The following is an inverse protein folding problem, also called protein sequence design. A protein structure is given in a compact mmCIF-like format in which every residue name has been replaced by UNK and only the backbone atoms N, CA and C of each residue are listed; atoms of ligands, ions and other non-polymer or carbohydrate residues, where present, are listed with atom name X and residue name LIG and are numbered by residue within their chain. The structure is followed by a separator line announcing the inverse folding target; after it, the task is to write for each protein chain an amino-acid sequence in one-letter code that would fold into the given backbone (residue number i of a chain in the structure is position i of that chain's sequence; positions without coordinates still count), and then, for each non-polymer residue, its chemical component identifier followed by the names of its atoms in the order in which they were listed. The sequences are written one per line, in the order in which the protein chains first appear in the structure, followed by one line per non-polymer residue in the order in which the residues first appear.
data_IF_414713056024
#
_entry.id   IF_414713056024
#
_cell.length_a   1.000
_cell.length_b   1.000
_cell.length_c   1.000
_cell.angle_alpha   90.00
_cell.angle_beta   90.00
_cell.angle_gamma   90.00
#
_symmetry.space_group_name_H-M   'P 1'
#
loop_
_entity.id
_entity.type
_entity.pdbx_description
1 polymer ?
#
# COMPACT_ATOMS: atom_id res chain seq x y z
N UNK A 1 -6.49 29.30 -28.87
CA UNK A 1 -5.12 28.75 -28.52
C UNK A 1 -4.88 28.17 -26.82
N UNK A 2 -4.35 30.01 -26.52
CA UNK A 2 -4.30 30.73 -25.00
C UNK A 2 -5.31 30.18 -24.12
N UNK A 3 -6.79 30.37 -24.27
CA UNK A 3 -7.49 30.10 -23.71
C UNK A 3 -7.66 28.49 -23.46
N UNK A 4 -7.80 27.96 -24.17
CA UNK A 4 -7.86 26.57 -23.85
C UNK A 4 -6.22 25.66 -22.92
N UNK A 5 -5.41 26.57 -23.06
CA UNK A 5 -4.09 26.02 -22.51
C UNK A 5 -4.72 26.53 -21.18
N UNK A 6 -4.93 28.04 -20.53
CA UNK A 6 -4.62 28.58 -19.55
C UNK A 6 -5.89 27.63 -18.86
N UNK A 7 -7.16 26.55 -19.41
CA UNK A 7 -8.33 26.43 -18.61
C UNK A 7 -7.85 24.92 -18.17
N UNK A 8 -6.58 24.16 -19.14
CA UNK A 8 -6.20 23.36 -18.60
C UNK A 8 -5.27 22.96 -17.58
N UNK A 9 -4.17 24.25 -17.57
CA UNK A 9 -3.48 24.63 -16.85
C UNK A 9 -4.18 24.66 -15.53
N UNK A 10 -5.26 25.70 -15.29
CA UNK A 10 -6.38 26.11 -14.40
C UNK A 10 -6.85 24.43 -13.31
N UNK A 11 -7.02 23.48 -14.66
CA UNK A 11 -7.44 22.52 -14.09
C UNK A 11 -6.48 21.63 -13.68
N UNK A 12 -5.20 21.64 -13.91
CA UNK A 12 -4.04 21.08 -13.31
C UNK A 12 -4.13 21.46 -11.71
N UNK A 13 -4.01 22.91 -11.80
CA UNK A 13 -3.55 23.64 -10.02
C UNK A 13 -4.78 23.65 -9.35
N UNK A 14 -5.91 23.13 -10.02
CA UNK A 14 -6.97 22.74 -8.51
C UNK A 14 -6.54 21.49 -8.25
N UNK A 15 -6.58 20.31 -9.15
CA UNK A 15 -6.28 19.03 -8.91
C UNK A 15 -5.03 18.80 -8.27
N UNK A 16 -4.02 19.61 -7.80
CA UNK A 16 -2.70 19.89 -7.27
C UNK A 16 -3.08 20.21 -5.82
N UNK A 17 -4.05 21.35 -5.96
CA UNK A 17 -4.60 22.09 -4.53
C UNK A 17 -5.30 21.02 -4.07
N UNK A 18 -6.53 20.17 -4.64
CA UNK A 18 -6.99 18.77 -3.65
C UNK A 18 -5.93 17.65 -3.27
N UNK A 19 -4.79 17.58 -3.92
CA UNK A 19 -3.88 16.57 -4.03
C UNK A 19 -2.97 17.37 -2.08
N UNK A 20 -2.65 18.77 -2.19
CA UNK A 20 -2.37 19.22 -1.23
C UNK A 20 -2.73 19.32 0.01
N UNK A 21 -4.63 19.57 -0.37
CA UNK A 21 -5.25 19.67 0.66
C UNK A 21 -5.57 18.40 1.70
N UNK A 22 -5.24 17.15 0.80
CA UNK A 22 -5.30 15.60 1.27
C UNK A 22 -3.97 15.63 1.78
N UNK A 23 -2.76 15.95 1.30
CA UNK A 23 -1.53 15.86 1.95
C UNK A 23 -1.85 16.14 3.37
N UNK A 24 -1.76 17.90 3.68
CA UNK A 24 -1.95 18.60 4.59
C UNK A 24 -3.40 17.63 5.63
N UNK A 25 -4.08 17.27 5.47
CA UNK A 25 -5.03 16.66 6.35
C UNK A 25 -4.57 15.28 6.26
N UNK A 26 -3.73 14.37 5.76
CA UNK A 26 -3.15 13.21 6.00
C UNK A 26 -1.99 13.17 6.95
N UNK A 27 -1.38 14.44 7.35
CA UNK A 27 -0.06 14.77 8.12
C UNK A 27 0.92 13.91 7.39
N UNK A 28 0.89 13.86 5.86
CA UNK A 28 1.74 13.11 5.42
C UNK A 28 1.72 13.21 3.67
N UNK A 29 3.40 13.38 3.75
CA UNK A 29 3.72 13.68 1.96
C UNK A 29 4.36 12.77 1.30
N UNK A 30 3.57 11.64 -0.20
CA UNK A 30 4.34 10.58 -0.10
C UNK A 30 5.41 9.86 0.26
N UNK A 31 4.28 9.30 1.72
CA UNK A 31 4.53 8.65 2.37
C UNK A 31 5.72 9.27 3.38
N UNK A 32 6.07 10.91 3.35
CA UNK A 32 7.06 10.95 4.49
C UNK A 32 5.87 11.85 5.45
N UNK A 33 6.14 11.60 6.99
CA UNK A 33 5.42 12.83 7.63
C UNK A 33 6.04 14.07 7.16
N UNK A 34 4.65 15.12 7.67
CA UNK A 34 4.97 16.87 7.09
C UNK A 34 5.44 17.00 8.42
N UNK A 35 5.56 16.71 9.57
CA UNK A 35 5.44 17.46 10.71
C UNK A 35 6.27 16.12 10.95
N UNK A 36 8.03 16.38 10.84
CA UNK A 36 8.86 15.60 11.92
C UNK A 36 8.62 16.30 13.38
N UNK A 37 8.69 15.16 14.29
CA UNK A 37 7.96 15.92 15.66
C UNK A 37 9.37 15.65 15.81
N UNK A 38 10.82 16.90 16.05
CA UNK A 38 11.50 17.21 16.67
C UNK A 38 10.96 17.50 18.51
N UNK A 39 10.55 16.58 18.99
CA UNK A 39 10.89 16.27 20.56
C UNK A 39 10.25 14.99 20.86
N UNK A 40 11.04 13.89 21.01
CA UNK A 40 11.38 12.79 21.78
C UNK A 40 11.51 11.41 20.86
N UNK A 41 12.65 11.04 20.97
CA UNK A 41 13.74 9.93 20.90
C UNK A 41 12.95 8.44 21.51
N UNK A 42 11.95 8.05 20.90
CA UNK A 42 11.00 6.99 21.12
C UNK A 42 12.07 6.02 21.19
N UNK A 43 11.98 4.95 21.95
CA UNK A 43 13.18 4.09 21.92
C UNK A 43 13.71 3.24 20.75
N UNK A 44 12.00 2.81 19.96
CA UNK A 44 12.07 2.75 18.28
C UNK A 44 12.74 2.68 17.23
N UNK A 45 13.19 4.38 17.45
CA UNK A 45 14.31 4.61 16.75
C UNK A 45 15.91 4.38 16.50
N UNK A 46 16.23 4.44 17.47
CA UNK A 46 17.79 3.71 17.86
C UNK A 46 18.10 2.20 16.91
N UNK A 47 19.15 1.95 17.03
CA UNK A 47 19.75 0.67 16.86
C UNK A 47 19.33 -0.06 17.47
N UNK A 48 19.41 -1.50 17.50
CA UNK A 48 18.59 -2.64 18.76
C UNK A 48 20.58 -2.41 19.64
N UNK A 49 20.48 -2.60 20.72
CA UNK A 49 21.68 -2.71 21.84
C UNK A 49 22.67 -3.71 21.13
N UNK A 50 23.68 -3.52 21.34
CA UNK A 50 24.51 -4.56 20.90
C UNK A 50 24.48 -5.79 21.84
N UNK A 51 23.93 -5.96 23.01
CA UNK A 51 23.91 -7.06 23.64
C UNK A 51 22.25 -7.70 23.13
N UNK A 52 21.12 -7.35 22.30
CA UNK A 52 20.14 -7.55 21.93
C UNK A 52 20.60 -8.23 20.23
N UNK A 53 21.25 -7.64 19.50
CA UNK A 53 22.10 -8.14 18.36
C UNK A 53 22.97 -9.63 19.09
N UNK A 54 23.51 -9.64 19.73
CA UNK A 54 24.35 -10.91 20.01
C UNK A 54 23.14 -11.89 20.56
N UNK A 55 22.08 -11.60 20.74
CA UNK A 55 21.21 -12.76 21.21
C UNK A 55 20.59 -13.53 20.41
N UNK A 56 20.44 -12.22 19.31
CA UNK A 56 19.64 -12.59 17.91
C UNK A 56 20.88 -13.11 16.95
N UNK A 57 22.31 -13.57 17.24
CA UNK A 57 23.17 -14.64 16.74
C UNK A 57 23.94 -12.94 15.50
N UNK A 58 23.86 -11.83 16.07
CA UNK A 58 24.15 -11.09 15.39
C UNK A 58 25.75 -10.51 15.56
N UNK A 59 26.35 -10.99 15.31
CA UNK A 59 27.80 -10.11 16.06
C UNK A 59 28.46 -9.27 15.60
N UNK A 60 29.45 -8.28 15.63
CA UNK A 60 29.52 -7.00 14.86
C UNK A 60 30.24 -7.16 14.13
N UNK A 61 31.40 -8.04 13.37
CA UNK A 61 31.87 -8.60 12.29
C UNK A 61 31.64 -9.24 10.98
N UNK A 62 30.22 -9.60 11.60
CA UNK A 62 29.16 -10.80 10.70
C UNK A 62 28.22 -9.38 9.78
N UNK A 63 27.87 -8.68 10.24
CA UNK A 63 26.55 -7.51 9.59
C UNK A 63 26.68 -6.60 9.48
N UNK A 64 26.16 -5.99 8.89
CA UNK A 64 25.35 -4.61 8.33
C UNK A 64 24.00 -4.26 8.55
N UNK A 65 23.56 -3.30 9.44
CA UNK A 65 21.22 -3.24 9.51
C UNK A 65 21.68 -1.87 8.58
N UNK A 66 20.45 -2.04 8.08
CA UNK A 66 20.68 -0.81 6.85
C UNK A 66 18.87 -0.98 7.74
N UNK A 67 18.36 0.71 7.81
CA UNK A 67 17.04 0.46 8.40
C UNK A 67 16.00 0.90 7.33
N UNK A 68 14.97 0.24 7.15
CA UNK A 68 14.10 0.56 6.29
C UNK A 68 12.81 0.92 6.29
N UNK A 69 12.28 0.51 7.53
CA UNK A 69 10.73 1.30 8.40
C UNK A 69 11.07 1.57 9.89
N UNK A 70 10.53 2.49 10.34
CA UNK A 70 9.71 2.40 11.95
C UNK A 70 10.45 0.67 12.75
N UNK A 71 11.35 0.96 13.43
CA UNK A 71 11.26 -0.14 13.97
C UNK A 71 11.65 -1.80 12.96
N UNK A 72 11.96 -1.53 12.01
CA UNK A 72 12.69 -2.57 11.07
C UNK A 72 14.09 -2.20 10.03
N UNK A 73 14.84 -2.97 10.54
CA UNK A 73 16.57 -3.14 10.19
C UNK A 73 16.22 -4.54 9.07
N UNK A 74 16.97 -4.11 7.82
CA UNK A 74 17.33 -5.59 6.90
C UNK A 74 18.75 -5.88 7.35
N UNK A 75 19.41 -7.02 7.67
CA UNK A 75 20.45 -7.69 7.70
C UNK A 75 21.01 -8.02 6.64
N UNK A 76 22.33 -7.22 6.09
CA UNK A 76 23.31 -8.30 5.54
C UNK A 76 24.39 -8.56 5.84
N UNK A 77 24.45 -9.50 5.29
CA UNK A 77 25.91 -10.88 5.54
C UNK A 77 27.67 -9.71 5.03
N UNK A 78 28.32 -10.78 5.54
CA UNK A 78 29.58 -10.06 5.39
C UNK A 78 29.97 -9.77 4.23
N UNK A 79 29.91 -10.75 3.26
CA UNK A 79 29.82 -10.75 1.73
C UNK A 79 29.21 -9.60 1.51
N UNK A 80 28.06 -8.92 1.78
CA UNK A 80 27.02 -7.77 1.58
C UNK A 80 25.96 -8.29 0.84
N UNK A 81 25.29 -9.45 1.06
CA UNK A 81 23.91 -10.06 0.84
C UNK A 81 23.12 -9.80 1.75
N UNK A 82 21.59 -9.65 0.90
CA UNK A 82 20.86 -9.68 2.59
C UNK A 82 20.48 -11.28 2.85
N UNK A 83 20.77 -10.63 4.09
CA UNK A 83 20.09 -12.67 5.04
C UNK A 83 19.12 -12.52 5.38
N UNK A 84 18.45 -11.68 5.52
CA UNK A 84 16.95 -11.34 6.32
C UNK A 84 16.29 -9.83 7.03
N UNK A 85 15.96 -9.89 8.06
CA UNK A 85 15.45 -9.01 8.80
C UNK A 85 15.40 -8.96 10.13
N UNK A 86 15.18 -7.87 11.09
CA UNK A 86 15.47 -7.79 12.36
C UNK A 86 14.01 -6.40 12.44
N UNK A 87 12.85 -6.91 13.06
CA UNK A 87 11.72 -6.10 13.60
C UNK A 87 11.73 -6.04 15.25
N UNK A 88 11.46 -4.82 15.60
CA UNK A 88 11.20 -4.78 16.81
C UNK A 88 9.72 -4.62 17.34
N UNK A 89 9.10 -4.79 17.87
CA UNK A 89 7.49 -5.06 18.36
C UNK A 89 6.95 -3.94 18.94
N UNK A 90 7.69 -2.79 19.87
CA UNK A 90 6.92 -2.12 20.48
C UNK A 90 6.40 -0.75 19.64
N UNK A 91 6.61 -0.78 18.47
CA UNK A 91 5.44 0.52 17.30
C UNK A 91 4.34 -0.06 16.80
N UNK A 92 4.13 -1.80 17.03
CA UNK A 92 3.06 -2.74 16.93
C UNK A 92 2.36 -2.96 17.75
N UNK A 93 3.14 -3.12 19.04
CA UNK A 93 2.45 -3.50 20.11
C UNK A 93 2.65 -2.40 22.05
N UNK A 94 1.82 -0.68 21.17
CA UNK A 94 2.40 0.21 22.36
C UNK A 94 1.27 -0.20 23.69
N UNK A 95 0.35 -0.86 23.58
CA UNK A 95 -0.83 -1.47 24.75
C UNK A 95 -0.37 -2.37 25.33
N UNK A 96 0.79 -3.25 25.36
CA UNK A 96 0.35 -4.74 25.54
C UNK A 96 1.92 -4.47 26.41
N UNK A 97 1.28 -5.14 27.43
CA UNK A 97 1.97 -5.29 28.72
C UNK A 97 1.88 -6.12 29.80
N UNK A 98 3.13 -6.87 30.38
CA UNK A 98 3.23 -7.82 31.35
C UNK A 98 2.48 -7.54 32.22
N UNK A 99 3.82 -8.39 33.61
CA UNK A 99 3.59 -7.94 34.62
C UNK A 99 3.76 -6.94 35.44
N UNK A 100 5.23 -6.51 34.52
CA UNK A 100 5.72 -5.09 35.29
C UNK A 100 6.04 -4.22 34.45
N UNK A 101 5.66 -4.29 33.27
CA UNK A 101 5.40 -3.16 32.26
C UNK A 101 5.32 -3.31 30.87
N UNK A 102 5.60 -3.08 29.73
CA UNK A 102 5.88 -3.40 28.56
C UNK A 102 6.94 -4.48 28.51
N UNK A 103 6.74 -5.34 27.28
CA UNK A 103 7.94 -6.31 27.01
C UNK A 103 7.88 -6.76 25.58
N UNK A 104 8.72 -5.83 24.99
CA UNK A 104 9.30 -5.68 23.42
C UNK A 104 10.04 -6.55 23.02
N UNK A 105 9.58 -6.98 22.19
CA UNK A 105 10.03 -8.36 21.62
C UNK A 105 11.28 -8.01 19.96
N UNK A 106 12.82 -8.11 19.95
CA UNK A 106 12.95 -8.36 18.63
C UNK A 106 12.91 -9.79 17.85
N UNK A 107 12.49 -9.64 16.85
CA UNK A 107 12.46 -11.14 16.14
C UNK A 107 13.39 -10.88 14.91
N UNK A 108 13.97 -11.35 14.14
CA UNK A 108 15.14 -12.14 13.29
C UNK A 108 14.49 -13.05 12.37
N UNK A 109 14.27 -12.50 11.16
CA UNK A 109 14.24 -13.66 10.36
C UNK A 109 14.85 -13.61 8.99
N UNK A 110 14.80 -14.87 8.90
CA UNK A 110 15.92 -15.08 7.38
C UNK A 110 14.93 -14.41 6.34
N UNK A 111 15.98 -14.70 4.79
CA UNK A 111 15.37 -14.49 3.45
C UNK A 111 14.21 -14.71 2.70
N UNK A 112 13.74 -15.54 3.60
CA UNK A 112 12.62 -16.69 3.36
C UNK A 112 11.21 -16.30 4.15
N UNK A 113 11.51 -15.10 4.94
CA UNK A 113 10.97 -14.44 6.04
C UNK A 113 10.27 -15.72 7.19
N UNK A 114 11.12 -16.64 7.52
CA UNK A 114 10.66 -17.61 8.37
C UNK A 114 11.70 -17.14 9.84
N UNK A 115 11.28 -17.18 10.85
CA UNK A 115 11.52 -17.03 12.11
C UNK A 115 12.64 -17.37 12.73
N UNK A 116 14.15 -17.05 12.66
CA UNK A 116 15.11 -17.53 13.06
C UNK A 116 15.81 -17.28 14.44
N UNK A 117 15.59 -16.65 15.07
CA UNK A 117 15.51 -15.76 16.54
C UNK A 117 14.85 -14.99 16.98
N UNK A 118 14.69 -14.47 18.02
CA UNK A 118 14.14 -13.87 18.71
C UNK A 118 14.72 -13.46 20.48
N UNK A 119 14.41 -11.84 20.33
CA UNK A 119 14.58 -12.05 22.07
C UNK A 119 14.08 -10.81 22.58
N UNK A 120 13.69 -10.87 24.01
CA UNK A 120 13.20 -9.50 24.67
C UNK A 120 14.20 -8.22 24.93
N UNK A 121 13.68 -7.28 24.46
CA UNK A 121 14.38 -5.78 24.60
C UNK A 121 14.73 -5.47 26.37
N UNK A 122 14.62 -4.01 26.06
CA UNK A 122 14.50 -3.71 27.80
C UNK A 122 13.10 -3.85 27.86
N UNK A 123 12.80 -3.72 29.32
CA UNK A 123 11.88 -4.16 30.50
C UNK A 123 11.72 -4.62 32.09
N UNK A 124 10.65 -4.32 32.47
CA UNK A 124 11.16 -4.30 33.65
C UNK A 124 10.57 -5.62 35.15
N UNK A 125 10.29 -6.71 33.77
CA UNK A 125 9.99 -7.82 34.18
C UNK A 125 10.98 -8.44 35.57
N UNK A 126 10.54 -9.05 36.33
CA UNK A 126 11.38 -10.13 37.09
C UNK A 126 12.00 -11.10 36.03
N UNK A 127 13.77 -10.82 36.48
CA UNK A 127 14.21 -12.01 35.40
C UNK A 127 13.71 -13.35 34.90
N UNK A 128 13.60 -13.98 36.38
CA UNK A 128 13.63 -15.52 36.03
C UNK A 128 12.31 -15.68 35.63
N UNK A 129 10.93 -15.36 36.00
CA UNK A 129 9.64 -14.83 35.24
C UNK A 129 9.94 -14.58 34.21
N UNK A 130 10.48 -13.84 33.63
CA UNK A 130 10.28 -13.34 31.83
C UNK A 130 11.47 -14.74 31.59
N UNK A 131 12.04 -15.65 31.95
CA UNK A 131 13.37 -16.30 31.08
C UNK A 131 11.96 -17.67 30.99
N UNK A 132 11.39 -17.85 32.15
CA UNK A 132 10.49 -18.67 31.87
C UNK A 132 9.78 -18.50 30.94
N UNK A 133 8.88 -17.57 31.09
CA UNK A 133 7.73 -17.33 30.21
C UNK A 133 8.60 -17.14 28.47
N UNK A 134 9.16 -16.70 28.18
CA UNK A 134 10.11 -16.32 27.07
C UNK A 134 10.81 -17.86 26.44
N UNK A 135 10.86 -18.68 27.57
CA UNK A 135 11.77 -20.25 27.17
C UNK A 135 10.31 -21.43 26.69
N UNK A 136 9.26 -21.20 27.01
CA UNK A 136 8.41 -21.52 26.98
C UNK A 136 7.42 -21.13 26.05
N UNK A 137 7.60 -19.99 25.20
CA UNK A 137 6.75 -19.12 24.19
C UNK A 137 7.44 -19.01 22.95
N UNK A 138 9.08 -18.94 23.17
CA UNK A 138 9.79 -18.42 21.45
C UNK A 138 9.55 -19.34 20.37
N UNK A 139 10.07 -20.71 21.55
CA UNK A 139 10.02 -22.00 20.58
C UNK A 139 8.76 -22.62 19.41
N UNK A 140 7.43 -22.41 19.94
CA UNK A 140 6.45 -22.16 19.41
C UNK A 140 6.19 -21.45 17.65
N UNK A 141 7.31 -20.08 17.79
CA UNK A 141 7.50 -19.52 16.61
C UNK A 141 8.31 -19.79 15.91
N UNK A 142 9.41 -20.08 16.25
CA UNK A 142 10.46 -20.37 15.26
C UNK A 142 10.55 -21.25 14.32
N UNK A 143 11.28 -21.08 13.43
CA UNK A 143 11.31 -21.67 12.14
C UNK A 143 9.73 -21.39 11.43
N UNK A 144 8.74 -20.64 11.81
CA UNK A 144 7.50 -20.89 10.87
C UNK A 144 7.75 -19.37 10.32
N UNK A 145 6.73 -19.19 9.14
CA UNK A 145 6.60 -18.32 8.49
C UNK A 145 6.04 -16.95 8.76
N UNK A 146 6.01 -16.20 8.59
CA UNK A 146 5.40 -14.86 9.13
C UNK A 146 3.88 -15.12 9.12
N UNK A 147 3.63 -15.84 7.76
CA UNK A 147 2.06 -16.19 7.73
C UNK A 147 1.71 -17.34 8.59
N UNK A 148 2.17 -18.02 8.85
CA UNK A 148 1.99 -19.67 9.30
C UNK A 148 2.33 -18.79 11.36
N UNK A 149 2.87 -17.83 11.56
CA UNK A 149 3.21 -17.47 12.59
C UNK A 149 1.96 -17.02 13.26
N UNK A 150 1.05 -16.43 12.70
CA UNK A 150 -0.08 -15.72 12.91
C UNK A 150 -0.62 -16.07 13.66
N UNK A 151 -1.01 -18.22 13.13
CA UNK A 151 -2.37 -18.17 13.39
C UNK A 151 -1.50 -18.99 14.73
N UNK A 152 -0.36 -19.00 15.39
CA UNK A 152 0.11 -20.08 16.32
C UNK A 152 -0.37 -19.02 17.97
N UNK A 153 -0.90 -19.54 18.80
CA UNK A 153 -1.23 -19.88 20.57
C UNK A 153 -1.04 -20.71 20.89
N UNK A 154 0.55 -20.74 21.45
CA UNK A 154 1.19 -21.14 22.42
C UNK A 154 0.25 -20.88 23.79
N UNK A 155 0.29 -22.40 24.81
CA UNK A 155 -0.03 -21.60 26.13
C UNK A 155 0.37 -21.20 27.09
N UNK A 156 0.20 -20.17 27.74
CA UNK A 156 0.80 -19.55 28.89
C UNK A 156 1.52 -20.33 29.81
N UNK A 157 2.75 -20.51 30.30
CA UNK A 157 3.42 -20.76 31.04
C UNK A 157 2.78 -20.18 32.71
N UNK A 158 2.42 -21.63 33.24
CA UNK A 158 2.09 -21.48 34.53
C UNK A 158 3.05 -20.85 35.54
N UNK A 159 2.91 -19.32 36.14
CA UNK A 159 3.36 -18.88 37.23
C UNK A 159 3.77 -17.48 36.52
N UNK A 160 4.04 -17.65 35.29
CA UNK A 160 4.69 -16.19 34.39
C UNK A 160 3.19 -16.08 33.44
N UNK A 161 1.98 -15.85 34.28
CA UNK A 161 1.12 -16.36 33.26
C UNK A 161 0.61 -14.79 32.19
N UNK A 162 0.62 -13.32 33.09
CA UNK A 162 0.67 -12.07 32.49
C UNK A 162 1.59 -11.55 31.35
N UNK A 163 2.86 -11.93 32.15
CA UNK A 163 4.68 -11.80 31.02
C UNK A 163 4.18 -13.36 29.38
N UNK A 164 4.00 -14.54 30.00
CA UNK A 164 3.21 -14.85 28.85
C UNK A 164 2.42 -14.18 27.72
N UNK A 165 1.25 -13.57 28.53
CA UNK A 165 0.11 -13.13 27.35
C UNK A 165 1.09 -11.99 26.49
N UNK A 166 1.39 -11.18 27.49
CA UNK A 166 2.34 -10.35 26.48
C UNK A 166 2.70 -10.21 25.66
N UNK A 167 3.85 -11.84 25.59
CA UNK A 167 5.17 -11.93 24.88
C UNK A 167 4.08 -12.65 23.89
N UNK A 168 2.87 -13.30 23.98
CA UNK A 168 1.89 -14.04 22.47
C UNK A 168 1.82 -12.69 21.84
N UNK A 169 1.13 -12.03 22.43
CA UNK A 169 0.51 -10.65 22.06
C UNK A 169 1.45 -9.69 21.07
N UNK A 170 2.52 -9.80 21.71
CA UNK A 170 3.76 -8.57 21.18
C UNK A 170 4.07 -9.83 19.07
N UNK A 171 3.81 -10.94 20.08
CA UNK A 171 4.66 -11.73 18.49
C UNK A 171 3.13 -11.52 18.01
N UNK A 172 1.89 -11.74 18.49
CA UNK A 172 0.63 -11.51 17.18
C UNK A 172 0.86 -9.85 16.60
N UNK A 173 0.93 -9.33 17.12
CA UNK A 173 0.61 -7.85 16.46
C UNK A 173 1.50 -7.77 15.38
N UNK A 174 2.77 -7.93 16.06
CA UNK A 174 4.13 -7.66 15.57
C UNK A 174 4.54 -8.23 13.84
N UNK A 175 3.72 -9.71 14.18
CA UNK A 175 3.83 -10.41 12.72
C UNK A 175 2.63 -10.40 11.96
N UNK A 176 1.72 -9.70 12.18
CA UNK A 176 0.57 -9.66 11.60
C UNK A 176 0.44 -8.58 10.65
N UNK A 177 1.32 -7.40 11.26
CA UNK A 177 1.63 -6.05 10.91
C UNK A 177 2.36 -6.42 9.51
N UNK A 178 3.11 -7.32 9.68
CA UNK A 178 4.71 -7.53 8.74
C UNK A 178 4.43 -8.53 8.35
N UNK A 179 3.25 -9.56 8.14
CA UNK A 179 3.20 -10.66 6.96
C UNK A 179 2.09 -9.52 5.93
N UNK A 180 1.53 -8.58 6.57
CA UNK A 180 0.86 -7.65 5.71
C UNK A 180 1.65 -6.85 5.20
N UNK A 181 2.49 -6.46 5.54
CA UNK A 181 3.79 -5.58 4.95
C UNK A 181 4.27 -6.42 3.55
N UNK A 182 4.61 -7.61 4.14
CA UNK A 182 5.91 -8.41 3.60
C UNK A 182 5.06 -8.99 2.10
N UNK A 183 3.22 -9.11 2.00
CA UNK A 183 2.84 -9.40 0.74
C UNK A 183 3.03 -8.11 0.08
N UNK A 184 3.10 -7.03 0.53
CA UNK A 184 3.44 -5.85 -0.02
C UNK A 184 4.75 -5.37 -0.63
N UNK A 185 5.79 -6.25 -0.31
CA UNK A 185 7.20 -5.94 -0.67
C UNK A 185 7.74 -7.21 -1.39
N UNK A 186 6.82 -7.90 -2.12
CA UNK A 186 7.07 -8.40 -3.04
C UNK A 186 7.02 -7.68 -4.38
N UNK A 187 7.87 -7.57 -4.82
CA UNK A 187 8.50 -6.54 -6.37
C UNK A 187 7.57 -7.25 -7.12
N UNK A 188 6.33 -7.64 -7.34
CA UNK A 188 5.40 -7.68 -8.46
C UNK A 188 4.43 -7.11 -8.43
N UNK A 189 3.95 -6.14 -9.42
CA UNK A 189 2.71 -5.66 -9.31
C UNK A 189 1.86 -5.75 -8.79
N UNK A 190 0.62 -5.40 -8.35
CA UNK A 190 -0.17 -5.84 -7.07
C UNK A 190 -1.06 -6.61 -7.99
N UNK A 191 -1.54 -6.57 -8.83
CA UNK A 191 -2.37 -7.72 -10.44
C UNK A 191 -1.58 -8.53 -10.34
N UNK A 192 -0.38 -8.67 -10.47
CA UNK A 192 0.81 -9.51 -10.77
C UNK A 192 0.78 -9.24 -12.48
N UNK A 193 2.03 -10.25 -12.92
CA UNK A 193 3.01 -9.83 -14.17
C UNK A 193 1.13 -10.01 -14.96
N UNK A 194 0.63 -10.83 -15.44
CA UNK A 194 -0.03 -11.29 -16.50
C UNK A 194 -1.24 -10.38 -16.48
N UNK A 195 -1.83 -9.95 -15.37
CA UNK A 195 -3.01 -8.73 -15.53
C UNK A 195 -2.57 -7.42 -15.82
N UNK A 196 -1.27 -7.14 -15.47
CA UNK A 196 -0.36 -5.83 -15.65
C UNK A 196 -0.26 -6.03 -17.47
N UNK A 197 0.38 -6.96 -17.72
CA UNK A 197 0.47 -6.61 -19.15
C UNK A 197 -0.70 -6.82 -20.20
N UNK A 198 -1.55 -7.51 -19.77
CA UNK A 198 -3.43 -7.23 -20.31
C UNK A 198 -3.62 -6.13 -19.86
N UNK A 199 -3.57 -5.14 -18.95
CA UNK A 199 -3.79 -3.68 -18.81
C UNK A 199 -3.19 -3.00 -19.49
N UNK A 200 -1.42 -2.72 -19.78
CA UNK A 200 -0.95 -2.14 -20.96
C UNK A 200 -1.24 -2.42 -22.35
N UNK A 201 -1.48 -3.80 -22.78
CA UNK A 201 -2.00 -4.28 -23.76
C UNK A 201 -3.41 -3.78 -24.26
N UNK A 202 -4.30 -3.37 -23.78
CA UNK A 202 -5.48 -2.79 -23.69
C UNK A 202 -5.51 -1.50 -23.87
N UNK A 203 -4.57 -0.62 -22.68
CA UNK A 203 -4.07 0.90 -23.17
C UNK A 203 -3.54 1.27 -24.41
N UNK A 204 -2.68 0.47 -24.37
CA UNK A 204 -1.79 0.83 -26.01
C UNK A 204 -2.97 0.77 -27.33
N UNK A 205 -3.83 -0.84 -26.81
CA UNK A 205 -5.03 -0.38 -28.47
C UNK A 205 -5.40 0.58 -27.85
N UNK A 206 -6.01 0.91 -26.70
CA UNK A 206 -6.96 2.05 -27.07
C UNK A 206 -6.45 3.39 -27.27
N UNK A 207 -5.06 3.82 -27.11
CA UNK A 207 -4.27 5.00 -27.38
C UNK A 207 -4.01 5.07 -29.30
N UNK A 208 -3.48 3.50 -29.57
CA UNK A 208 -3.70 3.36 -31.25
C UNK A 208 -4.82 3.48 -32.18
N UNK A 209 -5.78 2.94 -31.29
CA UNK A 209 -7.03 3.00 -32.15
C UNK A 209 -8.19 4.61 -32.31
N UNK A 210 -7.97 5.21 -30.94
CA UNK A 210 -7.90 6.57 -30.49
C UNK A 210 -6.99 7.18 -31.77
N UNK A 211 -5.30 7.37 -32.29
CA UNK A 211 -4.89 7.84 -33.04
C UNK A 211 -5.47 7.96 -34.18
N UNK A 212 -5.77 6.11 -34.77
CA UNK A 212 -5.24 6.12 -36.55
C UNK A 212 -6.73 5.42 -36.95
N UNK A 213 -7.39 4.95 -35.83
CA UNK A 213 -8.78 4.19 -36.31
C UNK A 213 -10.05 4.72 -35.57
N UNK A 214 -10.35 6.07 -35.16
CA UNK A 214 -11.22 6.04 -34.36
C UNK A 214 -12.37 6.41 -35.72
N UNK A 215 -12.19 6.56 -36.29
CA UNK A 215 -13.73 5.97 -37.45
C UNK A 215 -13.72 4.44 -37.60
N UNK A 216 -13.48 4.03 -37.51
CA UNK A 216 -13.58 2.38 -37.83
C UNK A 216 -14.47 1.85 -36.64
N UNK A 217 -15.78 1.41 -36.33
CA UNK A 217 -16.42 1.50 -35.24
C UNK A 217 -15.89 0.14 -35.08
N UNK A 218 -16.27 -0.73 -35.49
CA UNK A 218 -15.93 -2.18 -35.02
C UNK A 218 -14.73 -2.52 -33.94
N UNK A 219 -13.64 -1.71 -34.78
CA UNK A 219 -12.49 -1.42 -33.58
C UNK A 219 -12.49 -0.81 -32.28
N UNK A 220 -13.42 0.30 -32.02
CA UNK A 220 -13.88 1.03 -31.08
C UNK A 220 -14.63 0.36 -30.34
N UNK A 221 -15.60 -0.41 -30.62
CA UNK A 221 -16.66 -1.23 -29.71
C UNK A 221 -15.84 -2.66 -29.45
N UNK A 222 -14.63 -2.91 -30.37
CA UNK A 222 -13.66 -4.04 -29.70
C UNK A 222 -13.22 -3.54 -28.49
N UNK A 223 -12.13 -2.35 -28.54
CA UNK A 223 -11.89 -1.53 -27.52
C UNK A 223 -12.51 -1.43 -26.09
N UNK A 224 -14.15 -1.05 -26.54
CA UNK A 224 -15.03 -0.98 -25.33
C UNK A 224 -15.09 -2.21 -24.65
N UNK A 225 -15.05 -3.36 -25.10
CA UNK A 225 -15.48 -4.78 -24.72
C UNK A 225 -14.62 -5.37 -23.91
N UNK A 226 -12.96 -4.39 -24.51
CA UNK A 226 -12.11 -5.01 -23.59
C UNK A 226 -11.71 -4.12 -22.09
N UNK A 227 -12.04 -2.85 -22.14
CA UNK A 227 -11.98 -1.92 -21.13
C UNK A 227 -13.12 -2.26 -19.94
N UNK A 228 -14.29 -2.93 -20.61
CA UNK A 228 -15.31 -3.31 -19.41
C UNK A 228 -14.85 -5.39 -18.94
N UNK A 229 -14.50 -5.73 -19.80
CA UNK A 229 -14.22 -7.34 -19.93
C UNK A 229 -12.89 -7.32 -18.56
N UNK A 230 -11.66 -6.68 -19.19
CA UNK A 230 -10.24 -6.46 -18.44
C UNK A 230 -10.29 -5.67 -17.57
N UNK A 231 -10.11 -4.50 -17.95
CA UNK A 231 -9.66 -3.35 -17.12
C UNK A 231 -11.12 -3.51 -16.02
N UNK A 232 -12.06 -3.30 -15.94
CA UNK A 232 -12.89 -3.83 -15.14
C UNK A 232 -13.30 -4.64 -14.32
N UNK A 233 -13.76 -5.91 -15.05
CA UNK A 233 -14.13 -6.80 -14.36
C UNK A 233 -12.68 -8.14 -14.06
N UNK A 234 -11.75 -8.09 -14.69
CA UNK A 234 -10.96 -9.02 -14.80
C UNK A 234 -9.61 -8.27 -13.72
N UNK A 235 -9.18 -7.09 -14.09
CA UNK A 235 -8.19 -6.10 -13.42
C UNK A 235 -8.60 -5.40 -12.58
N UNK A 236 -9.87 -5.07 -12.20
CA UNK A 236 -10.24 -4.19 -11.28
C UNK A 236 -9.42 -2.76 -11.15
N UNK A 237 -9.21 -2.37 -12.83
CA UNK A 237 -8.26 -1.19 -12.51
C UNK A 237 -9.31 0.43 -13.04
N UNK A 238 -9.50 1.15 -12.21
CA UNK A 238 -9.80 2.58 -12.69
C UNK A 238 -8.84 3.94 -11.99
N UNK A 239 -9.37 4.72 -12.13
CA UNK A 239 -8.85 6.20 -11.50
C UNK A 239 -9.75 6.56 -10.39
N UNK A 240 -9.50 5.92 -9.10
CA UNK A 240 -10.64 6.20 -8.22
C UNK A 240 -9.93 7.51 -7.71
N UNK A 241 -10.69 8.30 -6.73
CA UNK A 241 -9.94 9.24 -5.92
C UNK A 241 -9.62 8.51 -4.07
N UNK A 242 -10.04 7.52 -4.59
CA UNK A 242 -9.11 6.64 -3.27
C UNK A 242 -7.67 6.49 -3.37
N UNK A 243 -8.09 5.88 -4.80
CA UNK A 243 -6.64 5.57 -4.94
C UNK A 243 -5.41 6.44 -4.80
N UNK A 244 -5.46 7.64 -5.49
CA UNK A 244 -4.89 9.13 -5.57
C UNK A 244 -4.59 9.02 -3.79
N UNK A 245 -5.70 9.42 -3.19
CA UNK A 245 -5.11 9.72 -1.66
C UNK A 245 -4.52 8.77 -0.93
N UNK A 246 -4.48 7.40 -1.18
CA UNK A 246 -3.77 6.25 -0.46
C UNK A 246 -2.50 6.30 -1.33
N UNK A 247 -2.06 7.04 -2.20
CA UNK A 247 -0.21 7.38 -3.08
C UNK A 247 0.31 8.41 -2.20
N UNK A 248 -1.12 9.62 -1.84
CA UNK A 248 -0.83 10.54 -1.20
C UNK A 248 -0.22 10.64 0.10
N UNK A 249 -1.38 9.86 0.85
CA UNK A 249 -0.87 9.35 2.43
C UNK A 249 0.18 8.43 2.40
N UNK A 250 0.48 7.45 2.00
CA UNK A 250 0.71 6.23 2.49
C UNK A 250 2.35 6.01 1.47
N UNK A 251 2.76 6.75 0.48
CA UNK A 251 3.60 7.14 -0.67
C UNK A 251 3.00 6.03 -2.02
N UNK A 252 4.07 6.34 -2.65
CA UNK A 252 3.87 5.86 -3.95
C UNK A 252 5.37 4.55 -4.35
N UNK A 253 4.90 3.05 -4.28
CA UNK A 253 6.04 2.53 -4.82
C UNK A 253 5.10 2.19 -6.20
N UNK A 254 6.43 2.54 -7.47
CA UNK A 254 6.02 2.41 -8.78
C UNK A 254 6.05 1.12 -9.49
N UNK A 255 6.55 0.04 -8.40
CA UNK A 255 6.56 -1.48 -8.76
C UNK A 255 5.32 -2.05 -8.58
N UNK A 256 4.79 -1.59 -7.76
CA UNK A 256 3.56 -2.48 -6.69
C UNK A 256 2.29 -1.82 -7.77
N UNK A 257 2.48 -0.62 -8.24
CA UNK A 257 1.31 0.31 -8.76
C UNK A 257 1.63 0.84 -9.81
N UNK A 258 2.24 0.35 -10.75
CA UNK A 258 2.58 0.41 -12.15
C UNK A 258 1.78 0.47 -12.87
N UNK A 259 0.57 -0.69 -13.01
CA UNK A 259 -0.74 -0.13 -13.81
C UNK A 259 -1.56 0.86 -13.40
N UNK A 260 -1.70 1.51 -12.37
CA UNK A 260 -2.55 3.05 -11.88
C UNK A 260 -1.66 3.78 -12.40
N UNK A 261 -0.35 3.82 -12.19
CA UNK A 261 0.75 4.61 -12.63
C UNK A 261 0.15 5.05 -14.07
N UNK A 262 1.04 3.99 -15.23
CA UNK A 262 0.53 4.16 -16.46
C UNK A 262 -0.71 4.47 -16.81
N UNK A 263 -2.04 4.01 -16.14
CA UNK A 263 -3.16 5.07 -16.19
C UNK A 263 -3.14 6.00 -16.00
N UNK A 264 -2.98 6.71 -15.24
CA UNK A 264 -2.85 7.92 -14.64
C UNK A 264 -1.83 8.56 -15.91
N UNK A 265 -0.88 8.71 -15.97
CA UNK A 265 0.11 9.31 -17.24
C UNK A 265 -0.81 9.08 -18.78
N UNK A 266 -1.08 8.04 -18.77
CA UNK A 266 -2.41 8.03 -20.10
C UNK A 266 -3.40 9.20 -19.96
N UNK A 267 -3.60 9.17 -18.70
CA UNK A 267 -4.92 10.34 -18.75
C UNK A 267 -4.61 11.50 -18.75
N UNK A 268 -3.69 11.62 -18.54
CA UNK A 268 -2.90 13.41 -18.57
C UNK A 268 -2.33 13.77 -19.67
N UNK A 269 -1.54 12.83 -20.10
CA UNK A 269 -0.97 12.84 -21.23
C UNK A 269 -1.56 13.31 -22.64
N UNK A 270 -2.94 12.56 -22.74
CA UNK A 270 -3.84 12.55 -23.47
C UNK A 270 -4.54 13.48 -24.13
N UNK A 271 -5.05 14.31 -23.59
CA UNK A 271 -5.67 15.69 -23.49
C UNK A 271 -4.47 16.65 -24.13
N UNK A 272 -3.33 16.54 -23.70
CA UNK A 272 -2.21 17.21 -24.48
C UNK A 272 -1.95 16.90 -25.61
N UNK A 273 -2.13 15.56 -26.03
CA UNK A 273 -1.27 15.11 -27.55
C UNK A 273 -2.66 15.49 -28.51
N UNK A 274 -4.16 16.61 -28.33
CA UNK A 274 -5.19 17.07 -29.00
C UNK A 274 -6.52 15.82 -28.60
N UNK A 275 -6.11 14.88 -27.95
CA UNK A 275 -7.48 13.80 -27.75
C UNK A 275 -8.11 14.14 -26.07
N UNK A 276 -9.18 15.00 -26.32
CA UNK A 276 -9.75 15.51 -24.97
C UNK A 276 -10.93 14.27 -24.86
N UNK A 277 -10.67 14.14 -23.59
CA UNK A 277 -11.82 12.75 -23.25
C UNK A 277 -11.06 11.49 -23.47
N UNK A 278 -10.33 11.53 -23.77
CA UNK A 278 -9.75 10.01 -24.11
C UNK A 278 -9.74 9.03 -22.87
N UNK A 279 -9.79 9.35 -21.59
CA UNK A 279 -9.96 8.46 -20.25
C UNK A 279 -11.34 8.14 -20.25
N UNK A 280 -12.20 8.94 -20.86
CA UNK A 280 -13.86 8.06 -20.60
C UNK A 280 -14.62 7.44 -21.86
N UNK A 281 -13.77 7.85 -22.59
CA UNK A 281 -13.64 6.87 -23.97
C UNK A 281 -13.23 5.62 -24.55
N UNK A 282 -12.15 5.83 -24.09
CA UNK A 282 -10.86 4.89 -24.08
C UNK A 282 -9.98 4.01 -23.29
N UNK A 283 -10.68 4.52 -22.17
CA UNK A 283 -9.55 3.94 -20.95
C UNK A 283 -10.67 3.58 -19.92
N UNK A 284 -11.40 4.13 -19.32
CA UNK A 284 -13.02 3.88 -18.86
C UNK A 284 -13.45 2.97 -18.41
N UNK A 285 -13.47 1.99 -17.93
CA UNK A 285 -14.15 0.67 -17.84
C UNK A 285 -15.76 1.42 -17.89
N UNK A 286 -16.18 2.30 -17.10
CA UNK A 286 -17.34 2.96 -16.78
C UNK A 286 -18.00 3.77 -17.79
N UNK A 287 -17.40 4.08 -18.81
CA UNK A 287 -17.02 5.61 -19.87
C UNK A 287 -17.70 4.31 -21.28
N UNK A 288 -16.78 2.88 -21.12
CA UNK A 288 -16.79 2.31 -22.02
C UNK A 288 -18.23 1.46 -22.31
N UNK A 289 -18.71 0.69 -20.74
CA UNK A 289 -19.67 0.13 -20.83
C UNK A 289 -20.83 1.22 -20.93
N UNK A 290 -21.23 2.32 -20.53
CA UNK A 290 -22.55 3.52 -20.82
C UNK A 290 -22.26 3.68 -22.54
N UNK A 291 -21.32 3.68 -23.27
CA UNK A 291 -21.30 3.71 -24.33
C UNK A 291 -21.50 2.45 -25.22
N UNK A 292 -21.37 1.21 -24.53
CA UNK A 292 -22.14 -0.23 -25.30
C UNK A 292 -23.47 -0.25 -24.78
N UNK A 293 -24.07 0.09 -23.47
CA UNK A 293 -25.77 0.20 -23.29
C UNK A 293 -26.31 0.91 -23.95
N UNK A 294 -25.95 2.26 -24.70
CA UNK A 294 -26.40 2.71 -25.71
C UNK A 294 -26.38 2.71 -26.94
N UNK A 295 -25.65 1.38 -27.52
CA UNK A 295 -26.03 0.98 -28.39
C UNK A 295 -27.21 -0.18 -28.53
N UNK A 296 -27.49 -0.73 -27.51
CA UNK A 296 -28.28 -1.60 -27.36
C UNK A 296 -29.91 -1.32 -27.43
N UNK A 297 -30.95 -1.48 -27.85
CA UNK A 297 -32.31 -1.48 -29.09
C UNK A 297 -33.07 -0.86 -27.35
N UNK A 298 -32.99 -0.60 -26.38
CA UNK A 298 -33.61 -0.07 -25.34
C UNK A 298 -34.64 0.91 -25.90
N UNK A 299 -35.50 1.59 -25.09
CA UNK A 299 -36.45 2.68 -25.29
C UNK A 299 -35.84 3.43 -24.20
N UNK A 300 -35.02 4.50 -25.04
CA UNK A 300 -34.17 5.86 -24.60
C UNK A 300 -35.03 7.22 -23.87
N UNK A 301 -34.97 7.20 -22.68
CA UNK A 301 -35.88 8.12 -21.70
C UNK A 301 -35.54 9.51 -22.07
N UNK A 302 -36.45 10.13 -22.89
CA UNK A 302 -35.95 11.23 -23.08
C UNK A 302 -36.53 12.53 -22.23
N UNK A 303 -35.39 12.77 -21.93
CA UNK A 303 -35.15 14.03 -20.32
C UNK A 303 -35.49 14.82 -21.51
N UNK A 304 -36.46 15.81 -21.02
CA UNK A 304 -36.99 17.06 -21.44
C UNK A 304 -36.29 18.43 -21.28
N UNK A 305 -36.00 19.52 -22.02
CA UNK A 305 -35.22 20.31 -21.71
C UNK A 305 -34.74 21.14 -19.96
N UNK A 306 -36.34 21.76 -20.02
CA UNK A 306 -36.94 21.78 -18.75
C UNK A 306 -36.23 20.62 -17.69
N UNK A 307 -36.03 19.63 -17.03
CA UNK A 307 -35.21 19.04 -16.66
C UNK A 307 -33.97 18.87 -16.58
N UNK A 308 -33.55 18.85 -17.71
CA UNK A 308 -31.99 18.90 -17.81
C UNK A 308 -31.83 19.97 -17.65
N UNK A 309 -31.81 21.27 -18.07
CA UNK A 309 -31.28 22.31 -17.45
C UNK A 309 -31.41 22.54 -15.54
N UNK A 310 -33.00 22.02 -15.53
CA UNK A 310 -32.89 22.38 -13.43
C UNK A 310 -31.80 21.51 -13.23
N UNK A 311 -31.45 20.09 -13.81
CA UNK A 311 -30.49 19.16 -13.11
C UNK A 311 -29.22 19.92 -13.55
N UNK A 312 -28.96 20.70 -14.36
CA UNK A 312 -27.39 21.47 -14.57
C UNK A 312 -27.06 22.03 -14.21
N UNK A 313 -28.11 23.20 -13.31
CA UNK A 313 -28.12 24.27 -12.22
C UNK A 313 -27.92 23.81 -11.20
N UNK A 314 -28.41 22.86 -10.27
CA UNK A 314 -28.58 22.00 -9.09
C UNK A 314 -26.77 21.67 -9.08
N UNK A 315 -26.31 20.41 -9.88
CA UNK A 315 -24.86 21.03 -10.18
C UNK A 315 -24.22 21.87 -9.82
N UNK A 316 -24.60 22.92 -10.63
CA UNK A 316 -23.25 23.84 -10.41
C UNK A 316 -23.37 24.77 -8.84
N UNK A 317 -24.80 24.95 -8.26
CA UNK A 317 -25.14 25.22 -6.80
C UNK A 317 -24.48 23.67 -5.79
N UNK A 318 -24.71 22.80 -6.22
CA UNK A 318 -24.10 21.52 -5.05
C UNK A 318 -22.57 21.45 -5.30
N UNK A 319 -21.84 21.97 -6.18
CA UNK A 319 -20.47 21.83 -6.55
C UNK A 319 -19.76 23.28 -6.46
N UNK A 320 -20.39 24.46 -6.20
CA UNK A 320 -19.97 25.52 -5.89
C UNK A 320 -19.60 25.81 -4.28
N UNK A 321 -20.02 24.85 -3.42
CA UNK A 321 -19.90 24.70 -1.90
C UNK A 321 -18.73 23.59 -1.55
#
# INVERSE_FOLDING_TARGET
MLSHFVSRLLSLALVFLMLCAAAAWSGSLLGRPLQSSSDSATPADSLPSADVLARLSLTADNFRLEKTHSAAWEVFGAEGEATGYVFASAPYAPHTEGFAGPTPLFIRVDSDLRIVASTVGENEETPDFLETAFSGIAPAFQGKTLAEATAVQPDAVSGATYTSHALIENYRLTLSARAASAASSQRTPALGWIRTAAVFATLLLGVVVSFRFRRVRWLTTVVRLLNVGVLGFWCGQFLSLTQLRDWVAHGLDPVVSLAGLVLLLVALLMPFLGRPHHYCHFVCPLGSAQALLAQLPFPKIRVGQKTALFFSRLRRVLFSV
#
